data_IF_970718781583
#
_entry.id   IF_970718781583
#
_cell.length_a   1.000
_cell.length_b   1.000
_cell.length_c   1.000
_cell.angle_alpha   90.00
_cell.angle_beta   90.00
_cell.angle_gamma   90.00
#
_symmetry.space_group_name_H-M   'P 1'
#
loop_
_entity.id
_entity.type
_entity.pdbx_description
1 polymer ?
#
# COMPACT_ATOMS: atom_id res chain seq x y z
N UNK A 1 7.62 16.30 6.63
CA UNK A 1 6.62 15.40 7.85
C UNK A 1 6.05 14.51 7.43
N UNK A 2 6.86 13.08 8.09
CA UNK A 2 6.21 12.13 7.85
C UNK A 2 4.50 12.06 7.74
N UNK A 3 3.72 11.65 7.31
CA UNK A 3 2.13 11.77 7.03
C UNK A 3 1.51 10.98 8.51
N UNK A 4 1.85 10.32 9.15
CA UNK A 4 1.99 10.06 10.83
C UNK A 4 1.61 10.94 11.92
N UNK A 5 2.72 12.03 11.66
CA UNK A 5 2.92 12.99 12.38
C UNK A 5 2.04 13.89 12.06
N UNK A 6 1.54 14.38 11.13
CA UNK A 6 0.75 15.36 10.75
C UNK A 6 -0.85 15.04 10.90
N UNK A 7 -1.28 13.46 10.59
CA UNK A 7 -2.12 13.10 11.37
C UNK A 7 -2.60 12.99 12.62
N UNK A 8 -1.39 12.75 13.96
CA UNK A 8 -1.31 13.08 14.80
C UNK A 8 -1.86 14.60 15.99
N UNK A 9 -0.93 15.30 15.16
CA UNK A 9 -1.55 16.34 14.62
C UNK A 9 -2.92 17.44 15.41
N UNK A 10 -3.53 16.78 14.24
CA UNK A 10 -4.88 17.33 13.57
C UNK A 10 -5.48 16.68 14.76
N UNK A 11 -5.36 15.07 15.40
CA UNK A 11 -6.53 14.16 15.77
C UNK A 11 -6.02 15.27 17.70
N UNK A 12 -4.58 15.70 17.84
CA UNK A 12 -4.77 16.28 19.09
C UNK A 12 -5.22 17.43 19.28
N UNK A 13 -6.39 18.18 18.23
CA UNK A 13 -7.12 19.30 18.10
C UNK A 13 -8.20 19.07 18.07
N UNK A 14 -8.57 17.53 17.71
CA UNK A 14 -10.05 17.78 17.15
C UNK A 14 -11.39 17.56 18.51
N UNK A 15 -11.86 18.89 18.82
CA UNK A 15 -12.88 18.45 19.54
C UNK A 15 -13.62 18.05 19.89
N UNK A 16 -13.59 17.07 21.11
CA UNK A 16 -14.47 15.69 21.44
C UNK A 16 -15.57 16.93 22.86
N UNK A 17 -16.59 16.95 22.35
CA UNK A 17 -17.93 17.35 23.06
C UNK A 17 -18.25 16.44 23.85
N UNK A 18 -18.65 15.17 23.49
CA UNK A 18 -19.81 14.24 24.38
C UNK A 18 -18.95 13.59 25.47
N UNK A 19 -19.42 13.68 26.84
CA UNK A 19 -18.56 13.13 28.14
C UNK A 19 -17.83 11.48 27.74
N UNK A 20 -19.12 11.09 26.80
CA UNK A 20 -18.58 9.29 26.52
C UNK A 20 -17.48 8.83 25.94
N UNK A 21 -17.27 9.86 24.44
CA UNK A 21 -16.19 10.11 23.79
C UNK A 21 -15.35 10.03 24.90
N UNK A 22 -15.17 11.51 25.06
CA UNK A 22 -13.98 11.64 25.83
C UNK A 22 -13.23 10.65 27.09
N UNK A 23 -14.29 10.23 27.96
CA UNK A 23 -14.08 8.65 28.63
C UNK A 23 -13.47 7.94 28.00
N UNK A 24 -14.02 7.24 26.83
CA UNK A 24 -13.09 6.33 26.09
C UNK A 24 -11.39 6.69 25.87
N UNK A 25 -11.84 7.70 25.02
CA UNK A 25 -10.57 8.32 24.68
C UNK A 25 -9.39 8.37 25.48
N UNK A 26 -9.45 8.66 26.92
CA UNK A 26 -8.85 8.63 27.96
C UNK A 26 -8.60 7.33 28.61
N UNK A 27 -9.18 6.21 28.53
CA UNK A 27 -9.23 5.08 28.94
C UNK A 27 -8.66 4.47 27.79
N UNK A 28 -8.54 4.59 26.51
CA UNK A 28 -7.75 3.95 25.31
C UNK A 28 -6.23 4.94 25.64
N UNK A 29 -5.87 6.36 25.77
CA UNK A 29 -4.96 6.63 25.56
C UNK A 29 -3.94 5.99 26.90
N UNK A 30 -4.80 5.95 28.40
CA UNK A 30 -3.91 5.67 28.96
C UNK A 30 -3.41 3.67 29.03
N UNK A 31 -4.79 3.12 28.46
CA UNK A 31 -4.47 2.03 28.22
C UNK A 31 -2.91 1.28 26.73
N UNK A 32 -3.21 2.17 26.13
CA UNK A 32 -2.03 2.07 24.94
C UNK A 32 -0.57 2.80 25.17
N UNK A 33 -0.78 3.92 25.94
CA UNK A 33 0.45 4.74 26.05
C UNK A 33 1.10 4.74 27.68
N UNK A 34 0.72 3.83 28.36
CA UNK A 34 0.91 3.56 29.96
C UNK A 34 0.98 2.12 30.31
N UNK A 35 1.40 2.31 32.05
CA UNK A 35 0.94 0.84 32.55
C UNK A 35 0.58 2.00 34.28
N UNK A 36 0.03 0.43 34.61
CA UNK A 36 -0.43 0.56 35.95
C UNK A 36 1.03 0.17 37.14
N UNK A 37 1.70 1.55 37.60
CA UNK A 37 3.06 0.90 38.41
C UNK A 37 2.19 0.91 39.96
N UNK A 38 2.87 -0.07 40.93
CA UNK A 38 2.55 0.01 41.99
C UNK A 38 3.58 1.02 43.01
N UNK A 39 3.44 1.70 43.70
CA UNK A 39 4.69 2.59 44.16
C UNK A 39 4.04 2.80 45.70
N UNK A 40 5.22 2.42 46.51
CA UNK A 40 4.19 2.41 48.08
C UNK A 40 3.03 1.97 48.20
N UNK A 41 2.74 0.70 47.58
CA UNK A 41 1.16 0.25 47.85
C UNK A 41 0.06 0.87 47.21
N UNK A 42 0.45 1.69 46.73
CA UNK A 42 -0.63 2.52 46.20
C UNK A 42 -0.18 2.65 44.52
N UNK A 43 -1.40 2.47 43.35
CA UNK A 43 -1.44 2.46 42.07
C UNK A 43 -0.71 4.22 41.17
N UNK A 44 0.10 3.89 40.89
CA UNK A 44 0.26 5.45 40.09
C UNK A 44 0.30 4.82 38.30
N UNK A 45 -0.25 5.83 37.99
CA UNK A 45 -0.62 5.60 36.73
C UNK A 45 0.52 6.62 36.03
N UNK A 46 0.84 5.72 34.88
CA UNK A 46 1.99 6.72 34.02
C UNK A 46 1.58 6.24 32.19
N UNK A 47 1.64 7.53 31.84
CA UNK A 47 1.00 7.42 30.33
C UNK A 47 2.24 8.17 29.34
N UNK A 48 3.28 7.31 28.51
CA UNK A 48 4.80 7.87 27.87
C UNK A 48 3.91 8.35 26.34
N UNK A 49 4.22 9.07 25.83
CA UNK A 49 3.60 10.02 24.98
C UNK A 49 4.58 10.71 23.91
N UNK A 50 4.60 10.55 22.12
CA UNK A 50 5.52 11.00 21.47
C UNK A 50 5.71 12.91 21.38
N UNK A 51 4.31 12.73 21.64
CA UNK A 51 4.22 14.31 21.20
C UNK A 51 3.24 15.25 22.10
N UNK A 52 3.81 16.50 22.83
CA UNK A 52 3.72 17.28 23.43
C UNK A 52 2.17 17.96 23.27
N UNK A 53 1.64 17.77 22.51
CA UNK A 53 0.22 18.00 22.29
C UNK A 53 -1.00 16.98 22.68
N UNK A 54 -0.73 15.59 22.46
CA UNK A 54 -1.54 14.60 22.90
C UNK A 54 -1.46 14.43 24.55
N UNK A 55 0.11 14.98 25.05
CA UNK A 55 0.54 14.69 26.35
C UNK A 55 -0.81 15.71 27.02
N UNK A 56 -0.42 17.18 26.98
CA UNK A 56 -1.67 17.89 27.13
C UNK A 56 -2.93 17.71 27.31
N UNK A 57 -3.24 17.80 25.68
CA UNK A 57 -4.62 16.78 25.72
C UNK A 57 -5.39 15.97 26.76
N UNK A 58 -4.28 14.91 27.23
CA UNK A 58 -4.76 13.94 28.09
C UNK A 58 -4.97 14.15 29.23
N UNK A 59 -3.33 15.25 29.34
CA UNK A 59 -3.31 15.84 31.12
C UNK A 59 -4.33 16.77 31.17
N UNK A 60 -5.15 17.55 30.38
CA UNK A 60 -6.86 18.42 30.56
C UNK A 60 -7.85 17.36 30.64
N UNK A 61 -7.76 16.59 29.73
CA UNK A 61 -9.17 15.75 29.75
C UNK A 61 -8.24 14.45 31.12
N UNK A 62 -7.77 14.58 31.54
CA UNK A 62 -8.17 13.31 33.50
C UNK A 62 -8.91 14.51 34.41
N UNK A 63 -7.90 15.97 34.43
CA UNK A 63 -8.86 17.05 35.02
C UNK A 63 -10.04 17.34 35.28
N UNK A 64 -10.27 17.25 34.31
CA UNK A 64 -11.89 17.95 33.31
C UNK A 64 -13.05 16.67 33.35
N UNK A 65 -12.63 15.27 32.80
CA UNK A 65 -13.63 14.48 32.87
C UNK A 65 -13.63 13.43 34.33
N UNK A 66 -12.07 13.38 34.74
CA UNK A 66 -11.93 12.32 35.78
C UNK A 66 -11.94 13.49 37.53
N UNK A 67 -11.50 14.37 37.44
CA UNK A 67 -11.38 15.56 38.41
C UNK A 67 -9.75 15.07 38.98
N UNK A 68 -8.46 14.39 38.48
CA UNK A 68 -7.56 13.95 38.76
C UNK A 68 -6.48 15.01 38.66
N UNK A 69 -5.95 15.72 39.36
CA UNK A 69 -4.41 16.43 39.16
C UNK A 69 -3.69 15.38 38.56
N UNK A 70 -2.62 15.94 37.85
CA UNK A 70 -1.62 14.94 36.53
C UNK A 70 -0.65 16.18 36.55
N UNK A 71 0.93 15.66 36.91
CA UNK A 71 1.81 15.75 36.67
C UNK A 71 2.55 15.44 35.04
N UNK A 72 3.12 17.08 34.33
CA UNK A 72 3.47 16.63 32.87
C UNK A 72 5.16 16.81 33.36
N UNK A 73 6.05 15.58 32.95
CA UNK A 73 7.33 15.54 32.80
C UNK A 73 7.69 15.36 31.27
N UNK A 74 8.77 15.99 31.20
CA UNK A 74 9.19 16.41 29.58
C UNK A 74 11.03 15.20 29.82
N UNK A 75 10.53 14.10 29.49
CA UNK A 75 12.09 13.41 29.10
C UNK A 75 12.89 14.01 27.71
N UNK A 76 14.35 14.06 27.87
CA UNK A 76 14.83 14.59 27.15
C UNK A 76 14.95 13.50 26.09
N UNK A 77 15.55 13.69 24.72
CA UNK A 77 16.15 12.07 23.77
C UNK A 77 17.60 11.96 24.56
N UNK A 78 17.06 10.43 24.31
CA UNK A 78 18.31 9.35 24.70
C UNK A 78 18.34 8.40 24.02
N UNK A 79 19.97 7.77 24.16
CA UNK A 79 20.08 6.86 23.06
C UNK A 79 20.07 6.77 21.74
N UNK A 80 19.28 6.04 20.69
CA UNK A 80 18.81 5.80 19.48
C UNK A 80 17.59 6.17 19.43
N UNK A 81 17.10 7.23 19.71
CA UNK A 81 15.37 7.72 19.89
C UNK A 81 15.68 9.59 19.90
N UNK A 82 15.27 9.87 18.53
CA UNK A 82 15.78 11.45 18.79
C UNK A 82 15.00 12.82 18.47
N UNK A 83 13.86 12.23 19.56
CA UNK A 83 12.70 12.91 19.85
C UNK A 83 12.22 13.03 21.52
N UNK A 84 12.17 14.28 22.25
CA UNK A 84 11.45 14.36 23.49
C UNK A 84 10.02 13.58 23.33
N UNK A 85 10.82 12.84 25.10
CA UNK A 85 9.12 12.01 25.55
C UNK A 85 8.80 12.81 26.11
N UNK A 86 7.04 12.59 26.57
CA UNK A 86 5.80 13.46 27.27
C UNK A 86 5.66 12.84 28.29
N UNK A 87 5.59 11.99 29.62
CA UNK A 87 5.14 11.25 30.14
C UNK A 87 4.31 12.08 31.37
N UNK A 88 2.54 11.49 31.11
CA UNK A 88 1.85 12.28 32.19
C UNK A 88 1.90 11.52 32.82
N UNK A 89 1.78 11.52 34.38
CA UNK A 89 1.72 10.44 35.57
C UNK A 89 0.85 11.54 36.84
N UNK A 90 -0.18 10.55 36.49
CA UNK A 90 -0.80 10.95 38.12
C UNK A 90 -0.49 9.65 39.66
N UNK A 91 -0.11 10.94 40.32
CA UNK A 91 0.63 9.79 41.36
C UNK A 91 -0.85 10.20 42.78
N UNK A 92 -1.48 10.86 43.10
CA UNK A 92 -2.53 11.22 43.62
C UNK A 92 -3.58 10.69 43.06
N UNK A 93 -4.67 9.90 43.57
CA UNK A 93 -5.80 9.53 43.07
C UNK A 93 -5.60 7.79 41.50
N UNK A 94 -4.38 7.46 41.81
CA UNK A 94 -4.40 6.62 40.33
C UNK A 94 -5.02 5.54 40.25
N UNK A 95 -5.53 4.83 41.55
CA UNK A 95 -6.55 4.17 42.36
C UNK A 95 -7.58 4.36 41.63
N UNK A 96 -7.97 5.40 42.24
CA UNK A 96 -9.54 6.07 41.65
C UNK A 96 -9.71 6.09 40.07
N UNK A 97 -8.41 6.92 39.53
CA UNK A 97 -8.43 7.22 38.04
C UNK A 97 -8.36 5.67 38.01
N UNK A 98 -7.84 4.61 37.77
CA UNK A 98 -8.07 2.85 37.50
C UNK A 98 -9.20 2.46 37.61
N UNK A 99 -9.66 2.69 38.49
CA UNK A 99 -10.51 2.49 38.21
C UNK A 99 -11.98 2.83 37.47
N UNK A 100 -12.09 4.45 37.70
CA UNK A 100 -12.95 5.12 36.85
C UNK A 100 -12.79 4.93 35.05
N UNK A 101 -11.53 4.26 35.08
CA UNK A 101 -11.25 4.90 33.34
C UNK A 101 -11.26 2.66 33.13
N UNK A 102 -11.27 2.04 33.78
CA UNK A 102 -11.79 0.54 33.78
C UNK A 102 -10.28 -0.32 33.49
N UNK A 103 -9.54 0.68 34.01
CA UNK A 103 -7.91 0.06 33.90
C UNK A 103 -7.58 -0.91 35.13
N UNK A 104 -8.28 -1.39 35.44
CA UNK A 104 -8.35 -2.31 36.77
C UNK A 104 -9.98 -2.64 36.95
N UNK A 105 -10.34 -4.06 37.34
CA UNK A 105 -11.51 -4.94 37.15
C UNK A 105 -11.87 -4.22 38.91
N UNK A 106 -13.35 -4.58 38.78
CA UNK A 106 -14.09 -4.51 40.32
C UNK A 106 -13.18 -5.42 41.39
N UNK A 107 -12.51 -6.29 41.17
CA UNK A 107 -11.41 -7.34 42.34
C UNK A 107 -10.43 -6.05 42.26
N UNK A 108 -9.58 -5.08 41.65
CA UNK A 108 -8.75 -4.39 41.71
C UNK A 108 -7.68 -5.19 40.65
N UNK A 109 -8.00 -5.94 39.63
CA UNK A 109 -7.00 -6.64 38.87
C UNK A 109 -6.87 -5.72 38.04
N UNK A 110 -5.61 -5.67 36.56
CA UNK A 110 -5.37 -5.14 35.79
C UNK A 110 -6.00 -6.10 34.32
N UNK A 111 -7.11 -5.01 33.95
CA UNK A 111 -7.43 -5.36 32.34
C UNK A 111 -6.51 -5.33 31.67
N UNK A 112 -6.46 -6.39 30.53
CA UNK A 112 -5.37 -7.00 29.58
C UNK A 112 -5.95 -6.13 28.58
N UNK A 113 -7.12 -5.69 28.01
CA UNK A 113 -7.91 -5.81 26.64
C UNK A 113 -7.93 -4.08 27.02
N UNK A 114 -8.94 -3.53 26.05
CA UNK A 114 -9.38 -2.28 26.35
C UNK A 114 -10.82 -2.36 27.68
N UNK A 115 -11.17 -1.95 28.43
CA UNK A 115 -11.92 -1.44 29.10
C UNK A 115 -13.32 -1.68 28.79
N UNK A 116 -14.26 -2.85 29.79
CA UNK A 116 -15.59 -3.73 29.09
C UNK A 116 -16.37 -2.24 28.63
N UNK A 117 -16.31 -1.04 29.07
CA UNK A 117 -17.27 0.32 29.20
C UNK A 117 -17.06 0.95 27.80
N UNK A 118 -15.57 0.62 27.41
CA UNK A 118 -14.99 0.94 26.04
C UNK A 118 -15.44 -0.15 24.73
N UNK A 119 -15.43 -1.11 24.91
CA UNK A 119 -16.23 -2.20 23.98
C UNK A 119 -17.39 -2.61 24.08
N UNK A 120 -18.29 -2.14 24.75
CA UNK A 120 -19.76 -2.34 25.08
C UNK A 120 -20.27 -0.99 25.10
N UNK A 121 -19.89 0.22 24.28
CA UNK A 121 -19.84 1.81 23.91
C UNK A 121 -20.52 1.87 22.68
N UNK A 122 -20.88 3.05 22.26
CA UNK A 122 -22.02 3.17 21.27
C UNK A 122 -20.76 3.08 19.86
N UNK A 123 -21.45 4.08 18.74
CA UNK A 123 -20.22 3.91 17.99
C UNK A 123 -19.25 5.28 18.09
N UNK A 124 -20.19 6.44 18.46
CA UNK A 124 -19.10 7.16 18.75
C UNK A 124 -17.55 7.19 19.71
N UNK A 125 -18.02 5.89 20.75
CA UNK A 125 -17.15 5.14 21.04
C UNK A 125 -15.83 4.62 20.67
N UNK A 126 -16.60 3.94 19.62
CA UNK A 126 -15.41 3.03 18.85
C UNK A 126 -14.52 4.18 18.01
N UNK A 127 -15.47 5.40 17.68
CA UNK A 127 -14.50 6.35 16.71
C UNK A 127 -12.87 6.97 18.44
N UNK A 128 -13.80 7.25 19.27
CA UNK A 128 -12.63 7.76 20.57
C UNK A 128 -11.80 6.73 20.56
N UNK A 129 -12.14 5.35 20.77
CA UNK A 129 -10.79 4.34 21.00
C UNK A 129 -10.06 4.00 19.83
N UNK A 130 -10.66 4.33 18.67
CA UNK A 130 -9.60 4.23 17.55
C UNK A 130 -8.97 5.19 17.67
N UNK A 131 -9.47 6.60 17.33
CA UNK A 131 -8.70 7.98 18.34
C UNK A 131 -7.47 8.22 19.51
N UNK A 132 -7.95 7.73 20.17
CA UNK A 132 -6.75 7.27 21.29
C UNK A 132 -5.68 6.11 21.35
N UNK A 133 -6.22 5.30 20.54
CA UNK A 133 -5.23 4.42 19.85
C UNK A 133 -4.25 4.66 19.07
N UNK A 134 -4.40 5.10 18.05
CA UNK A 134 -3.99 5.90 16.49
C UNK A 134 -3.18 6.88 17.50
N UNK A 135 -3.41 7.85 18.29
CA UNK A 135 -2.53 8.89 18.89
C UNK A 135 -1.28 8.07 19.87
N UNK A 136 -1.49 7.43 20.31
CA UNK A 136 -0.16 6.43 20.98
C UNK A 136 0.60 6.16 19.90
N UNK A 137 0.06 4.52 19.70
CA UNK A 137 1.10 4.11 18.57
C UNK A 137 0.32 3.62 17.03
N UNK A 138 -0.15 4.39 16.93
CA UNK A 138 -1.05 4.58 15.44
C UNK A 138 0.31 5.16 14.54
N UNK A 139 0.31 4.49 13.00
CA UNK A 139 1.16 4.83 12.50
C UNK A 139 0.26 4.77 10.68
N UNK A 140 0.46 6.05 10.22
CA UNK A 140 -0.03 5.90 8.76
C UNK A 140 1.33 5.99 7.30
N UNK A 141 1.25 5.07 7.06
CA UNK A 141 2.10 4.81 5.31
C UNK A 141 1.76 5.74 4.23
N UNK A 142 2.64 6.27 3.75
CA UNK A 142 2.01 7.32 2.41
C UNK A 142 1.77 5.73 1.53
N UNK A 143 1.07 6.85 0.69
CA UNK A 143 0.43 6.03 -0.42
C UNK A 143 1.35 5.07 -0.97
N UNK A 144 0.68 3.78 -1.63
CA UNK A 144 2.27 3.07 -2.68
C UNK A 144 1.65 1.55 -2.56
N UNK A 145 3.10 1.15 -3.02
CA UNK A 145 2.88 -0.39 -2.77
C UNK A 145 2.55 -1.13 -1.97
N UNK A 146 2.79 -0.36 -0.86
CA UNK A 146 2.34 -1.25 0.83
C UNK A 146 1.84 -0.17 1.67
N UNK A 147 0.84 0.50 1.10
CA UNK A 147 0.09 1.37 2.07
C UNK A 147 -0.62 0.76 3.02
N UNK A 148 -0.82 1.46 4.44
CA UNK A 148 -1.45 0.62 5.85
C UNK A 148 -1.55 1.56 6.43
N UNK A 149 -2.34 1.68 7.75
CA UNK A 149 -3.27 2.44 8.94
C UNK A 149 -2.63 1.21 9.99
N UNK A 150 -2.04 1.40 10.40
CA UNK A 150 -1.30 0.40 11.57
C UNK A 150 -1.49 0.92 13.34
N UNK A 151 -1.92 0.15 14.29
CA UNK A 151 -1.87 0.13 15.10
C UNK A 151 -1.19 -0.84 16.29
N UNK A 152 0.01 -0.19 16.92
CA UNK A 152 0.42 -1.63 17.55
C UNK A 152 0.14 -1.25 19.09
N UNK A 153 -0.03 -2.71 19.35
CA UNK A 153 -1.52 -2.70 20.73
C UNK A 153 -0.29 -3.11 21.67
N UNK A 154 -0.79 -3.37 22.83
CA UNK A 154 0.06 -3.51 24.26
C UNK A 154 -0.24 -5.39 24.74
N UNK A 155 -1.54 -5.94 23.45
CA UNK A 155 -1.72 -7.33 23.58
C UNK A 155 -2.42 -7.61 22.53
N UNK A 156 -3.04 -8.95 22.34
CA UNK A 156 -3.73 -9.24 21.69
C UNK A 156 -5.10 -9.18 22.02
N UNK A 157 -5.24 -8.80 23.01
CA UNK A 157 -6.93 -8.33 24.07
C UNK A 157 -7.26 -7.35 23.66
N UNK A 158 -6.30 -6.36 23.75
CA UNK A 158 -6.09 -4.59 23.15
C UNK A 158 -6.86 -5.00 21.33
N UNK A 159 -5.43 -5.82 20.69
CA UNK A 159 -6.11 -5.79 19.33
C UNK A 159 -6.98 -6.26 18.67
N UNK A 160 -7.86 -7.16 19.44
CA UNK A 160 -9.49 -7.91 19.10
C UNK A 160 -10.38 -7.21 19.41
N UNK A 161 -9.91 -5.73 20.40
CA UNK A 161 -10.93 -5.00 20.83
C UNK A 161 -11.13 -4.06 19.84
N UNK A 162 -10.00 -3.43 19.12
CA UNK A 162 -9.85 -2.25 18.20
C UNK A 162 -10.62 -3.00 16.91
N UNK A 163 -10.32 -4.80 16.46
CA UNK A 163 -10.78 -5.14 15.50
C UNK A 163 -12.55 -5.15 15.61
N UNK A 164 -12.54 -5.48 16.56
CA UNK A 164 -14.15 -5.32 17.06
C UNK A 164 -14.83 -4.14 16.85
N UNK A 165 -13.85 -3.11 17.37
CA UNK A 165 -14.68 -1.59 17.29
C UNK A 165 -14.54 -1.22 15.95
N UNK A 166 -13.71 -1.50 14.66
CA UNK A 166 -13.47 -1.45 13.23
C UNK A 166 -14.34 -1.95 12.70
N UNK A 167 -15.12 -3.42 12.88
CA UNK A 167 -16.03 -4.05 12.57
C UNK A 167 -17.57 -2.99 12.52
N UNK A 168 -17.75 -2.64 13.72
CA UNK A 168 -18.88 -1.36 14.22
C UNK A 168 -19.11 -0.41 13.29
N UNK A 169 -17.79 0.07 13.40
CA UNK A 169 -17.92 1.67 12.12
C UNK A 169 -17.81 0.69 10.54
N UNK A 170 -18.14 -0.21 10.21
CA UNK A 170 -17.96 -0.89 9.02
C UNK A 170 -16.44 -0.84 8.07
N UNK A 171 -15.44 -1.06 9.29
CA UNK A 171 -14.04 -1.24 8.09
C UNK A 171 -13.64 -2.04 8.59
N UNK A 172 -12.97 -2.64 7.62
CA UNK A 172 -12.11 -3.99 7.78
C UNK A 172 -10.89 -3.91 8.27
N UNK A 173 -10.55 -4.48 9.51
CA UNK A 173 -8.97 -4.71 10.09
C UNK A 173 -8.53 -5.62 10.43
N UNK A 174 -7.54 -6.05 10.51
CA UNK A 174 -6.63 -7.44 10.56
C UNK A 174 -5.79 -7.00 11.89
N UNK A 175 -5.93 -8.07 13.02
CA UNK A 175 -5.17 -8.29 13.79
C UNK A 175 -4.02 -8.83 13.28
N UNK A 176 -2.36 -9.10 13.83
CA UNK A 176 -1.42 -9.78 13.35
C UNK A 176 -0.14 -9.54 14.05
N UNK A 177 0.20 -10.46 14.85
CA UNK A 177 1.47 -10.73 15.59
C UNK A 177 2.63 -10.12 14.37
N UNK A 178 3.29 -9.49 14.94
CA UNK A 178 4.99 -9.50 14.24
C UNK A 178 6.21 -8.84 14.87
N UNK A 179 6.77 -10.02 15.25
CA UNK A 179 7.90 -10.07 15.67
C UNK A 179 7.69 -10.03 16.98
N UNK A 180 6.79 -10.69 17.82
CA UNK A 180 5.78 -10.60 19.07
C UNK A 180 5.54 -9.46 19.55
N UNK A 181 4.90 -8.69 18.52
CA UNK A 181 4.32 -7.46 18.66
C UNK A 181 3.00 -7.61 18.08
N UNK A 182 1.83 -7.51 18.99
CA UNK A 182 0.43 -7.06 18.17
C UNK A 182 0.09 -6.13 17.91
N UNK A 183 -0.74 -6.27 16.63
CA UNK A 183 -0.57 -5.21 15.86
C UNK A 183 -2.02 -5.13 14.89
N UNK A 184 -2.87 -3.76 15.11
CA UNK A 184 -4.04 -3.81 14.20
C UNK A 184 -3.73 -3.16 12.59
N UNK A 185 -4.38 -4.33 11.72
CA UNK A 185 -3.67 -3.16 10.49
C UNK A 185 -4.69 -2.80 9.25
N UNK A 186 -5.11 -1.95 8.58
CA UNK A 186 -6.10 -1.64 7.56
C UNK A 186 -5.14 -1.64 6.57
N UNK A 187 -5.31 -1.98 5.11
CA UNK A 187 -4.82 -2.03 4.37
C UNK A 187 -5.20 -1.59 2.70
N UNK A 188 -6.10 -1.43 2.78
CA UNK A 188 -7.35 -1.18 1.90
C UNK A 188 -7.35 0.27 1.95
N UNK A 189 -7.49 0.96 0.97
CA UNK A 189 -7.22 2.43 0.69
C UNK A 189 -8.76 3.25 0.79
N UNK A 190 -9.72 2.99 0.12
CA UNK A 190 -10.97 3.32 1.12
C UNK A 190 -11.09 3.38 2.29
N UNK A 191 -10.93 1.81 2.87
CA UNK A 191 -10.74 1.68 4.74
C UNK A 191 -10.08 2.57 5.47
N UNK A 192 -9.02 2.86 4.71
CA UNK A 192 -8.15 3.98 5.86
C UNK A 192 -8.61 4.81 5.68
N UNK A 193 -8.96 5.64 4.26
CA UNK A 193 -9.70 7.31 4.49
C UNK A 193 -10.92 7.33 5.13
N UNK A 194 -11.78 6.35 5.12
CA UNK A 194 -12.86 5.95 6.05
C UNK A 194 -12.49 6.19 7.80
N UNK A 195 -11.02 5.58 7.89
CA UNK A 195 -10.78 5.37 9.57
C UNK A 195 -10.59 6.70 9.75
N UNK A 196 -9.88 7.48 9.25
CA UNK A 196 -9.52 8.93 9.19
C UNK A 196 -10.28 9.94 9.53
N UNK A 197 -11.51 9.61 8.05
CA UNK A 197 -12.83 10.92 8.57
C UNK A 197 -13.29 10.56 9.74
N UNK A 198 -13.22 9.31 10.12
CA UNK A 198 -14.19 8.71 11.63
C UNK A 198 -13.21 9.18 12.54
N UNK A 199 -11.91 9.43 12.38
CA UNK A 199 -10.87 9.85 13.75
C UNK A 199 -11.65 11.49 13.82
N UNK A 200 -12.04 12.20 12.53
CA UNK A 200 -11.85 13.49 12.35
C UNK A 200 -10.42 13.73 11.52
N UNK A 201 -9.70 12.86 10.99
CA UNK A 201 -8.44 13.73 10.32
C UNK A 201 -9.13 14.38 8.88
N UNK A 202 -9.80 15.08 8.78
CA UNK A 202 -10.00 15.40 7.39
C UNK A 202 -9.14 16.38 6.49
N UNK A 203 -8.73 17.24 6.94
CA UNK A 203 -7.17 17.33 6.42
C UNK A 203 -5.98 16.55 5.64
N UNK A 204 -5.50 15.84 6.53
CA UNK A 204 -5.08 14.68 6.40
C UNK A 204 -5.20 13.33 5.58
N UNK A 205 -6.66 13.37 5.43
CA UNK A 205 -7.50 12.35 4.54
C UNK A 205 -7.57 13.25 2.80
N UNK A 206 -7.82 14.54 2.69
CA UNK A 206 -7.86 15.27 1.88
C UNK A 206 -6.13 15.18 1.01
N UNK A 207 -5.43 15.19 2.08
CA UNK A 207 -4.18 15.39 1.51
C UNK A 207 -3.38 13.62 0.88
N UNK A 208 -3.86 13.20 1.77
CA UNK A 208 -3.34 11.71 1.86
C UNK A 208 -4.01 11.21 0.29
N UNK A 209 -5.59 11.16 0.10
CA UNK A 209 -5.98 11.01 -0.83
C UNK A 209 -5.34 11.19 -2.25
N UNK A 210 -4.99 12.87 -2.31
CA UNK A 210 -4.45 13.49 -3.26
C UNK A 210 -2.79 12.46 -3.64
N UNK A 211 -2.20 12.25 -2.71
CA UNK A 211 -1.15 11.47 -2.99
C UNK A 211 -1.47 10.27 -3.70
N UNK A 212 -2.27 9.81 -3.30
CA UNK A 212 -3.03 7.94 -3.48
C UNK A 212 -3.26 8.21 -4.89
N UNK A 213 -4.25 9.25 -5.56
CA UNK A 213 -4.51 9.53 -6.96
C UNK A 213 -3.27 9.86 -7.74
N UNK A 214 -2.45 10.63 -7.05
CA UNK A 214 -1.12 11.01 -8.49
C UNK A 214 -0.47 10.36 -8.51
N UNK A 215 0.15 8.87 -6.96
CA UNK A 215 0.54 8.09 -7.39
C UNK A 215 -0.32 6.82 -8.43
N UNK A 216 -1.32 6.60 -8.39
CA UNK A 216 -2.01 5.60 -9.53
C UNK A 216 -2.07 6.06 -10.70
N UNK A 217 -2.15 7.46 -11.14
CA UNK A 217 -1.68 7.59 -12.23
C UNK A 217 -0.51 7.76 -12.87
N UNK A 218 0.38 8.13 -11.98
CA UNK A 218 1.63 7.83 -12.03
C UNK A 218 1.87 6.32 -12.62
N UNK A 219 1.73 5.24 -11.56
CA UNK A 219 1.69 3.55 -11.56
C UNK A 219 1.10 3.46 -13.25
N UNK A 220 0.01 3.95 -13.60
CA UNK A 220 -0.80 3.74 -15.00
C UNK A 220 -0.35 3.99 -15.99
N UNK A 221 0.54 5.37 -16.07
CA UNK A 221 1.10 5.88 -17.43
C UNK A 221 2.53 5.14 -17.33
N UNK A 222 3.12 4.52 -16.50
CA UNK A 222 4.70 3.45 -16.32
C UNK A 222 4.44 2.26 -16.61
N UNK A 223 2.81 1.94 -16.27
CA UNK A 223 2.46 0.64 -17.00
C UNK A 223 2.22 0.61 -18.92
N UNK A 224 1.54 1.71 -18.90
CA UNK A 224 1.31 1.56 -20.60
C UNK A 224 2.86 2.24 -21.22
N UNK A 225 2.99 3.00 -20.51
CA UNK A 225 4.98 2.41 -21.54
C UNK A 225 5.58 1.46 -21.11
N UNK A 226 5.78 0.76 -20.37
CA UNK A 226 6.43 -0.36 -20.38
C UNK A 226 5.70 -1.28 -21.50
N UNK A 227 4.23 -1.26 -21.50
CA UNK A 227 3.49 -2.25 -22.63
C UNK A 227 3.89 -1.89 -23.84
N UNK A 228 3.77 -0.46 -24.40
CA UNK A 228 4.18 0.02 -25.24
C UNK A 228 5.44 -0.64 -25.86
N UNK A 229 6.58 -0.16 -25.26
CA UNK A 229 7.83 -0.38 -25.21
C UNK A 229 8.19 -2.19 -25.47
N UNK A 230 7.68 -3.08 -24.12
CA UNK A 230 7.76 -4.47 -24.81
C UNK A 230 7.23 -4.98 -26.22
N UNK A 231 5.80 -4.38 -26.50
CA UNK A 231 5.13 -4.66 -27.88
C UNK A 231 6.23 -4.08 -29.00
N UNK A 232 6.37 -3.24 -28.45
CA UNK A 232 7.40 -2.21 -29.68
C UNK A 232 8.73 -3.49 -29.86
N UNK A 233 9.46 -3.62 -28.79
CA UNK A 233 10.74 -4.55 -29.07
C UNK A 233 10.27 -5.99 -29.32
N UNK A 234 8.92 -6.77 -29.27
CA UNK A 234 8.03 -7.33 -29.84
C UNK A 234 8.49 -7.79 -31.22
N UNK A 235 7.46 -6.63 -31.74
CA UNK A 235 7.06 -6.35 -32.68
C UNK A 235 8.81 -6.33 -34.13
N UNK A 236 9.69 -5.71 -33.17
CA UNK A 236 10.70 -5.36 -33.83
C UNK A 236 11.86 -6.46 -33.94
N UNK A 237 11.81 -7.49 -32.87
CA UNK A 237 12.38 -8.57 -32.84
C UNK A 237 11.72 -9.49 -34.20
N UNK A 238 10.52 -9.94 -34.01
CA UNK A 238 9.83 -10.61 -34.91
C UNK A 238 9.83 -9.81 -36.69
N UNK A 239 10.19 -8.57 -36.74
CA UNK A 239 10.55 -8.31 -38.30
C UNK A 239 11.69 -8.41 -38.41
N UNK A 240 13.25 -8.82 -38.00
CA UNK A 240 13.86 -9.31 -37.73
C UNK A 240 14.18 -10.77 -38.29
N UNK A 241 13.66 -11.93 -37.80
CA UNK A 241 13.44 -12.54 -37.78
C UNK A 241 13.15 -13.09 -39.06
N UNK A 242 11.64 -12.78 -39.38
CA UNK A 242 10.80 -12.77 -40.44
C UNK A 242 11.78 -12.03 -41.81
N UNK A 243 12.69 -11.00 -41.51
CA UNK A 243 13.93 -10.93 -42.46
C UNK A 243 14.68 -11.45 -42.73
N UNK A 244 15.72 -12.30 -41.70
CA UNK A 244 16.14 -13.63 -41.91
C UNK A 244 15.63 -14.91 -42.28
N UNK A 245 14.68 -15.09 -41.98
CA UNK A 245 14.05 -16.19 -42.56
C UNK A 245 13.42 -16.32 -44.57
N UNK A 246 13.45 -14.84 -44.23
CA UNK A 246 12.77 -14.87 -46.05
C UNK A 246 14.43 -14.48 -47.00
N UNK A 247 15.16 -13.86 -46.19
CA UNK A 247 16.56 -14.10 -47.15
C UNK A 247 16.98 -15.37 -47.33
N UNK A 248 16.98 -16.17 -46.30
CA UNK A 248 17.21 -18.10 -46.38
C UNK A 248 16.18 -18.55 -47.33
N UNK A 249 14.76 -17.92 -47.30
CA UNK A 249 14.03 -18.65 -48.62
C UNK A 249 14.43 -18.21 -49.78
N UNK A 250 14.68 -17.08 -50.00
CA UNK A 250 15.22 -16.55 -51.33
C UNK A 250 16.26 -17.08 -51.64
N UNK A 251 17.46 -17.80 -50.87
CA UNK A 251 17.98 -18.28 -51.21
C UNK A 251 18.23 -19.84 -51.65
N UNK A 252 17.29 -20.53 -50.54
CA UNK A 252 16.87 -21.89 -51.04
C UNK A 252 15.95 -22.05 -52.62
N UNK A 253 15.12 -20.87 -53.07
CA UNK A 253 14.63 -21.08 -54.27
C UNK A 253 15.08 -20.86 -55.13
N UNK A 254 15.73 -19.65 -54.97
CA UNK A 254 16.38 -19.17 -56.60
C UNK A 254 15.79 -18.80 -57.29
N UNK A 255 16.09 -19.18 -58.77
CA UNK A 255 15.14 -18.63 -59.66
C UNK A 255 13.94 -19.46 -59.88
N UNK A 256 13.24 -20.49 -59.28
CA UNK A 256 12.63 -21.44 -59.27
C UNK A 256 11.13 -20.51 -58.34
N UNK A 257 11.55 -19.73 -57.63
CA UNK A 257 10.33 -19.00 -56.95
C UNK A 257 9.12 -17.49 -57.26
N UNK A 258 8.44 -17.58 -57.86
CA UNK A 258 7.46 -17.06 -58.42
C UNK A 258 7.82 -15.17 -57.91
N UNK A 259 7.83 -14.27 -59.32
CA UNK A 259 8.23 -13.16 -59.04
C UNK A 259 7.25 -12.31 -58.41
N UNK A 260 6.20 -12.61 -57.58
CA UNK A 260 5.19 -11.72 -56.81
C UNK A 260 5.70 -11.90 -54.85
N UNK A 261 5.89 -13.27 -55.01
CA UNK A 261 6.12 -13.41 -54.00
C UNK A 261 7.88 -13.11 -53.83
N UNK A 262 8.71 -12.72 -54.90
CA UNK A 262 10.31 -12.88 -54.30
C UNK A 262 10.31 -11.41 -54.59
N UNK A 263 9.10 -10.39 -54.73
CA UNK A 263 9.03 -9.28 -54.53
C UNK A 263 8.95 -8.77 -53.16
N UNK A 264 7.57 -9.38 -52.48
CA UNK A 264 7.49 -9.26 -51.26
C UNK A 264 8.59 -9.77 -50.24
N UNK A 265 9.24 -10.76 -50.72
CA UNK A 265 10.47 -10.94 -49.85
C UNK A 265 11.90 -10.02 -49.97
N UNK A 266 12.14 -9.59 -51.01
CA UNK A 266 13.04 -8.38 -51.57
C UNK A 266 12.75 -7.20 -50.47
N UNK A 267 11.77 -6.79 -50.34
CA UNK A 267 11.32 -5.74 -50.04
C UNK A 267 11.18 -5.98 -48.54
N UNK A 268 10.70 -7.13 -47.71
CA UNK A 268 10.88 -7.57 -46.27
C UNK A 268 12.59 -7.15 -46.03
N UNK A 269 13.20 -8.30 -46.79
CA UNK A 269 15.17 -7.83 -46.42
C UNK A 269 15.70 -6.41 -46.75
N UNK A 270 15.17 -5.43 -47.41
CA UNK A 270 15.36 -4.59 -48.03
C UNK A 270 15.00 -3.27 -46.10
N UNK A 271 13.86 -3.90 -45.80
CA UNK A 271 13.34 -2.90 -45.12
C UNK A 271 12.73 -3.88 -43.75
N UNK A 272 14.21 -4.08 -42.96
CA UNK A 272 14.10 -5.29 -42.17
C UNK A 272 12.90 -4.56 -40.53
N UNK A 273 13.29 -3.88 -40.73
CA UNK A 273 12.66 -3.18 -39.33
C UNK A 273 11.09 -2.94 -39.88
N UNK A 274 10.60 -2.71 -41.14
CA UNK A 274 9.54 -2.01 -41.47
C UNK A 274 8.06 -2.94 -40.69
N UNK A 275 7.26 -2.26 -40.93
CA UNK A 275 5.79 -2.74 -40.52
C UNK A 275 5.22 -3.51 -41.57
N UNK A 276 4.54 -4.47 -41.60
CA UNK A 276 3.65 -5.58 -42.77
C UNK A 276 2.94 -3.63 -43.10
N UNK A 277 2.50 -3.20 -42.72
CA UNK A 277 1.59 -2.00 -43.22
C UNK A 277 2.66 -1.03 -44.02
N UNK A 278 3.61 -0.49 -43.43
CA UNK A 278 4.52 -0.23 -44.17
C UNK A 278 5.07 -1.01 -45.60
N UNK A 279 5.28 -1.85 -45.34
CA UNK A 279 5.74 -3.14 -46.45
C UNK A 279 4.60 -3.07 -47.55
N UNK A 280 3.52 -2.57 -47.33
CA UNK A 280 2.60 -2.68 -48.10
C UNK A 280 2.51 -1.71 -48.74
N UNK A 281 3.02 -0.30 -48.07
CA UNK A 281 2.77 0.80 -48.94
C UNK A 281 4.09 1.05 -49.83
N UNK A 282 5.28 0.74 -49.58
CA UNK A 282 6.28 0.32 -50.79
C UNK A 282 6.39 -0.60 -51.56
N UNK A 283 5.27 -1.36 -51.68
CA UNK A 283 4.74 -2.22 -52.82
C UNK A 283 4.59 -1.35 -54.28
N UNK A 284 5.46 -1.95 -55.43
CA UNK A 284 4.57 -0.95 -56.43
C UNK A 284 4.07 -2.47 -57.21
N UNK A 285 2.66 -2.30 -57.32
CA UNK A 285 1.25 -1.68 -56.58
C UNK A 285 1.34 -1.59 -55.36
N UNK A 286 0.60 -0.65 -54.94
CA UNK A 286 0.34 -0.78 -53.12
C UNK A 286 -0.27 -2.04 -52.58
N UNK A 287 0.03 -2.71 -51.73
CA UNK A 287 -0.15 -4.29 -51.30
C UNK A 287 -1.19 -3.86 -49.49
N UNK A 288 -2.12 -4.42 -49.49
CA UNK A 288 -2.77 -4.45 -48.07
C UNK A 288 -2.09 -4.89 -47.22
N UNK A 289 -1.82 -4.85 -45.79
CA UNK A 289 -1.09 -5.72 -44.51
C UNK A 289 -0.80 -6.93 -44.73
N UNK A 290 -2.65 -7.82 -45.65
CA UNK A 290 -3.01 -8.63 -45.07
C UNK A 290 -2.05 -9.70 -46.49
N UNK A 291 -2.25 -8.68 -47.54
CA UNK A 291 -1.61 -9.22 -49.10
C UNK A 291 -0.04 -9.30 -48.97
N UNK A 292 0.46 -8.53 -48.06
CA UNK A 292 2.40 -8.71 -48.24
C UNK A 292 2.43 -9.76 -46.88
N UNK A 293 1.65 -10.16 -46.32
CA UNK A 293 2.06 -11.22 -44.85
C UNK A 293 1.65 -12.21 -45.49
N UNK A 294 0.27 -12.50 -46.55
CA UNK A 294 0.28 -13.42 -47.49
C UNK A 294 1.19 -14.34 -48.35
N UNK A 295 1.91 -13.18 -48.92
CA UNK A 295 3.03 -13.52 -49.99
C UNK A 295 4.32 -13.85 -49.56
N UNK A 296 4.82 -12.99 -48.04
CA UNK A 296 5.86 -13.90 -47.18
C UNK A 296 5.49 -14.78 -46.92
N UNK A 297 4.55 -15.39 -46.03
CA UNK A 297 3.79 -16.64 -45.47
C UNK A 297 3.76 -17.58 -46.52
N UNK A 298 3.83 -17.64 -47.72
CA UNK A 298 3.68 -18.49 -48.89
C UNK A 298 4.95 -18.98 -49.45
N UNK A 299 5.98 -17.35 -49.64
CA UNK A 299 7.37 -17.70 -49.71
C UNK A 299 7.97 -18.54 -48.78
N UNK A 300 7.95 -18.40 -47.65
CA UNK A 300 8.57 -19.03 -46.73
C UNK A 300 7.87 -20.51 -46.65
N UNK A 301 6.99 -20.85 -46.47
CA UNK A 301 6.68 -22.41 -47.12
C UNK A 301 7.05 -23.21 -47.99
N UNK A 302 6.70 -22.33 -49.38
CA UNK A 302 7.45 -22.61 -50.63
C UNK A 302 9.01 -23.38 -50.05
N UNK A 303 10.04 -22.50 -49.31
CA UNK A 303 11.75 -22.94 -49.38
C UNK A 303 11.38 -23.92 -48.41
N UNK A 304 10.65 -23.88 -47.67
CA UNK A 304 10.73 -24.86 -46.29
C UNK A 304 10.36 -26.26 -46.88
N UNK A 305 9.45 -26.16 -47.94
CA UNK A 305 9.00 -27.71 -49.12
C UNK A 305 10.21 -27.79 -49.68
N UNK A 306 10.73 -26.88 -49.89
CA UNK A 306 12.03 -27.46 -50.98
C UNK A 306 12.86 -27.65 -49.63
N UNK A 307 13.20 -26.92 -48.88
CA UNK A 307 14.33 -27.59 -48.28
C UNK A 307 14.06 -28.80 -47.54
N UNK A 308 13.21 -29.23 -47.40
CA UNK A 308 12.74 -30.83 -47.09
C UNK A 308 13.54 -31.60 -48.30
N UNK A 309 12.91 -31.62 -49.23
CA UNK A 309 13.18 -32.37 -50.13
C UNK A 309 14.70 -32.39 -50.85
N UNK A 310 15.48 -31.32 -50.39
CA UNK A 310 16.59 -31.17 -50.77
C UNK A 310 17.16 -31.59 -49.42
N UNK A 311 16.32 -32.37 -48.27
CA UNK A 311 17.42 -32.77 -47.20
C UNK A 311 18.37 -31.67 -46.38
N UNK A 312 17.80 -30.56 -46.58
CA UNK A 312 18.94 -29.24 -46.10
C UNK A 312 17.67 -28.51 -44.92
N UNK A 313 18.50 -28.30 -44.00
CA UNK A 313 17.76 -27.51 -42.48
C UNK A 313 16.86 -26.10 -43.30
N UNK A 314 15.51 -26.32 -42.76
CA UNK A 314 14.73 -25.05 -42.63
C UNK A 314 14.83 -23.58 -42.81
N UNK A 315 13.75 -23.21 -43.07
CA UNK A 315 14.01 -21.85 -43.24
C UNK A 315 14.56 -20.86 -41.29
N UNK A 316 13.54 -21.63 -40.58
CA UNK A 316 13.52 -21.88 -39.12
C UNK A 316 15.22 -22.27 -38.33
N UNK A 317 15.12 -23.17 -38.94
CA UNK A 317 16.58 -23.28 -38.04
C UNK A 317 18.00 -22.15 -38.52
N UNK A 318 18.02 -21.83 -39.32
CA UNK A 318 18.22 -20.57 -39.30
C UNK A 318 18.50 -19.13 -38.66
N UNK A 319 17.71 -19.18 -37.48
CA UNK A 319 17.39 -18.28 -36.50
C UNK A 319 18.47 -18.75 -35.05
N UNK A 320 18.79 -17.55 -35.14
CA UNK A 320 19.75 -17.57 -33.48
C UNK A 320 19.05 -16.99 -32.25
N UNK A 321 19.33 -17.93 -30.81
CA UNK A 321 18.69 -17.33 -30.08
C UNK A 321 18.13 -16.18 -29.83
N UNK A 322 19.04 -15.05 -30.42
CA UNK A 322 18.79 -13.47 -29.92
C UNK A 322 17.57 -12.69 -30.95
N UNK A 323 17.47 -13.56 -32.22
CA UNK A 323 16.64 -13.38 -32.82
C UNK A 323 14.92 -14.06 -32.89
N UNK A 324 14.60 -14.55 -31.58
CA UNK A 324 13.47 -15.73 -31.01
C UNK A 324 13.17 -14.34 -30.85
N UNK A 325 11.49 -14.03 -30.18
CA UNK A 325 10.98 -13.41 -29.96
C UNK A 325 10.54 -13.76 -27.61
#
# INVERSE_FOLDING_TARGET
>A
MAMTGVVKDELSRVPVVKPCCRKTEVSTLLRFAGGLTLTSGHIMIEAELDTAAVARRLRASIAEVFGHPSELLVLAPGGLRKGNRYVVRVVKGGDSLARQTGLIDSFGRPVRGLPRQVVSGGICDCEAAWRGAFLVHGSLTEPGRSMALEITCPGSEAALALVGAARRLKISAKAREVRGVDRVVIRDGEAIAAMLTRLGAHDSVMAWEERRMRREVRATANRLANFDDANLRRSARAAVAAGARVERALEILGRDAPEHLVMAGRLRVANRQASLEELGQLADPPLTKDAIAGRIRRLLAMADRRAADLGMPSTEAFLTADMLP
#
